data_IF_390020672674
#
_entry.id   IF_390020672674
#
_cell.length_a   1.000
_cell.length_b   1.000
_cell.length_c   1.000
_cell.angle_alpha   90.00
_cell.angle_beta   90.00
_cell.angle_gamma   90.00
#
_symmetry.space_group_name_H-M   'P 1'
#
loop_
_entity.id
_entity.type
_entity.pdbx_description
1 polymer ?
#
# COMPACT_ATOMS: atom_id res chain seq x y z
N UNK A 1 2.79 19.82 -10.17
CA UNK A 1 2.62 19.42 -11.08
C UNK A 1 1.74 17.93 -11.02
N UNK A 2 0.46 17.75 -11.03
CA UNK A 2 -0.75 16.43 -10.83
C UNK A 2 -0.10 15.06 -11.08
N UNK A 3 -0.07 14.39 -10.21
CA UNK A 3 0.57 13.10 -10.42
C UNK A 3 -1.03 12.40 -11.21
N UNK A 4 -0.44 11.40 -12.40
CA UNK A 4 -1.56 10.85 -12.70
C UNK A 4 -1.19 9.02 -12.93
N UNK A 5 -2.25 8.65 -12.94
CA UNK A 5 -1.86 6.90 -13.21
C UNK A 5 -1.94 6.63 -14.55
N UNK A 6 -0.78 5.83 -14.84
CA UNK A 6 -0.09 5.68 -15.98
C UNK A 6 -0.14 4.44 -16.35
N UNK A 7 -0.40 3.11 -15.77
CA UNK A 7 -0.52 1.74 -16.10
C UNK A 7 -1.07 0.87 -14.61
N UNK A 8 -1.42 0.00 -14.72
CA UNK A 8 -1.78 -0.80 -13.57
C UNK A 8 -1.79 -2.09 -14.37
N UNK A 9 -1.32 -3.29 -13.33
CA UNK A 9 -1.26 -4.67 -13.29
C UNK A 9 -1.59 -4.83 -12.24
N UNK A 10 -2.88 -5.68 -12.13
CA UNK A 10 -3.43 -6.47 -10.89
C UNK A 10 -3.44 -7.42 -10.78
N UNK A 11 -2.68 -8.02 -9.57
CA UNK A 11 -2.48 -9.51 -9.95
C UNK A 11 -3.77 -9.99 -9.11
N UNK A 12 -3.74 -11.24 -9.19
CA UNK A 12 -4.87 -12.31 -8.67
C UNK A 12 -4.17 -12.46 -7.30
N UNK A 13 -5.07 -11.75 -6.43
CA UNK A 13 -4.84 -11.97 -4.70
C UNK A 13 -5.63 -13.42 -4.49
N UNK A 14 -5.08 -14.46 -3.55
CA UNK A 14 -6.11 -15.60 -3.62
C UNK A 14 -6.26 -15.35 -2.18
N UNK A 15 -5.05 -14.65 -1.45
CA UNK A 15 -5.36 -15.23 -0.15
C UNK A 15 -5.24 -13.79 0.75
N UNK A 16 -5.08 -13.43 1.52
CA UNK A 16 -5.02 -12.36 2.68
C UNK A 16 -4.74 -12.96 3.82
N UNK A 17 -3.72 -11.54 5.06
CA UNK A 17 -3.60 -12.27 6.27
C UNK A 17 -4.55 -11.33 7.00
N UNK A 18 -5.67 -12.06 8.56
CA UNK A 18 -6.08 -11.10 8.91
C UNK A 18 -6.10 -11.40 10.41
N UNK A 19 -6.35 -10.53 11.56
CA UNK A 19 -6.37 -10.73 12.71
C UNK A 19 -7.21 -11.94 13.88
N UNK A 20 -6.46 -12.65 13.90
CA UNK A 20 -7.18 -14.23 14.49
C UNK A 20 -7.70 -13.61 15.65
N UNK A 21 -8.54 -14.35 16.16
CA UNK A 21 -9.50 -14.38 16.84
C UNK A 21 -8.76 -14.47 18.51
N UNK A 22 -7.68 -15.58 17.99
CA UNK A 22 -6.71 -15.88 19.60
C UNK A 22 -5.57 -15.38 19.69
N UNK A 23 -5.67 -14.28 18.93
CA UNK A 23 -4.26 -13.42 18.84
C UNK A 23 -3.77 -13.98 17.42
N UNK A 24 -2.70 -13.16 16.98
CA UNK A 24 -1.72 -13.17 15.65
C UNK A 24 -2.28 -13.11 14.24
N UNK A 25 -1.80 -13.63 13.47
CA UNK A 25 -2.29 -13.88 12.23
C UNK A 25 -3.18 -14.97 11.78
N UNK A 26 -3.80 -14.56 11.17
CA UNK A 26 -4.14 -15.96 10.15
C UNK A 26 -4.56 -16.21 8.63
N UNK A 27 -4.00 -16.90 7.66
CA UNK A 27 -4.49 -16.73 6.14
C UNK A 27 -5.50 -16.69 6.14
N UNK A 28 -5.84 -16.37 5.33
CA UNK A 28 -8.02 -16.31 4.80
C UNK A 28 -8.07 -16.60 2.90
N UNK A 29 -8.54 -17.17 2.72
CA UNK A 29 -9.04 -16.64 1.25
C UNK A 29 -9.51 -15.37 1.06
N UNK A 30 -9.26 -14.76 -0.35
CA UNK A 30 -9.80 -14.31 -1.09
C UNK A 30 -11.32 -14.72 -2.08
N UNK A 31 -12.53 -13.78 -1.78
CA UNK A 31 -13.48 -14.12 -2.67
C UNK A 31 -13.21 -13.89 -3.67
N UNK A 32 -13.66 -15.13 -5.03
CA UNK A 32 -13.32 -14.31 -6.24
C UNK A 32 -13.55 -13.15 -7.14
N UNK A 33 -14.65 -12.74 -6.44
CA UNK A 33 -15.08 -11.21 -6.74
C UNK A 33 -13.91 -10.19 -6.40
N UNK A 34 -13.67 -10.35 -5.32
CA UNK A 34 -12.31 -9.69 -5.05
C UNK A 34 -10.28 -9.81 -5.44
N UNK A 35 -10.64 -11.03 -5.99
CA UNK A 35 -9.22 -11.42 -6.26
C UNK A 35 -8.23 -10.43 -7.36
N UNK A 36 -9.35 -10.12 -8.28
CA UNK A 36 -8.68 -9.24 -9.12
C UNK A 36 -8.80 -7.62 -9.11
N UNK A 37 -9.98 -7.60 -8.10
CA UNK A 37 -9.85 -6.00 -7.86
C UNK A 37 -8.86 -5.15 -7.12
N UNK A 38 -8.29 -4.21 -7.51
CA UNK A 38 -7.30 -2.73 -7.14
C UNK A 38 -7.30 -3.06 -5.51
N UNK A 39 -5.98 -3.23 -5.05
CA UNK A 39 -5.79 -2.85 -3.49
C UNK A 39 -6.34 -1.23 -3.08
N UNK A 40 -6.31 -0.58 -3.75
CA UNK A 40 -5.65 0.59 -3.67
C UNK A 40 -7.26 1.50 -4.77
N UNK A 41 -8.06 2.22 -4.00
CA UNK A 41 -8.26 3.51 -5.06
C UNK A 41 -7.70 4.47 -5.96
N UNK A 42 -8.31 5.13 -7.03
CA UNK A 42 -7.29 5.86 -7.71
C UNK A 42 -6.95 7.02 -6.43
N UNK A 43 -7.89 7.77 -5.41
CA UNK A 43 -7.40 8.44 -4.45
C UNK A 43 -6.20 8.77 -3.79
N UNK A 44 -6.71 6.82 -3.08
CA UNK A 44 -5.58 6.78 -2.40
C UNK A 44 -4.02 5.94 -3.02
N UNK A 45 -4.28 6.28 -3.91
CA UNK A 45 -2.99 5.94 -5.38
C UNK A 45 -2.34 6.85 -5.37
N UNK A 46 -3.03 8.08 -5.73
CA UNK A 46 -2.60 9.45 -5.94
C UNK A 46 -1.84 9.90 -4.66
N UNK A 47 -2.66 9.88 -3.62
CA UNK A 47 -2.63 10.15 -1.96
C UNK A 47 -0.96 9.62 -1.14
N UNK A 48 -0.70 7.91 -1.96
CA UNK A 48 0.60 7.62 -1.39
C UNK A 48 1.36 8.02 -2.29
N UNK A 49 1.58 8.05 -3.45
CA UNK A 49 2.57 8.85 -4.64
C UNK A 49 2.94 10.28 -3.70
N UNK A 50 2.36 10.88 -3.65
CA UNK A 50 2.20 12.63 -2.82
C UNK A 50 3.38 12.03 -1.78
N UNK A 51 2.54 11.48 -0.26
CA UNK A 51 3.37 10.88 0.99
C UNK A 51 4.57 10.78 -0.02
N UNK A 52 5.11 9.80 -0.32
CA UNK A 52 5.87 9.21 -0.88
C UNK A 52 7.46 10.15 -1.26
N UNK A 53 6.84 11.04 -2.04
CA UNK A 53 7.49 12.34 -2.07
C UNK A 53 7.48 13.30 -1.58
N UNK A 54 7.01 13.10 -0.71
CA UNK A 54 6.92 14.40 0.58
C UNK A 54 8.46 13.90 1.11
N UNK A 55 8.13 12.32 2.07
CA UNK A 55 9.00 11.35 2.45
C UNK A 55 10.39 11.37 1.90
N UNK A 56 10.74 11.08 0.61
CA UNK A 56 11.74 11.59 -0.42
C UNK A 56 12.15 12.62 0.18
N UNK A 57 11.92 13.89 -0.41
CA UNK A 57 12.26 15.01 -0.07
C UNK A 57 12.86 15.45 1.31
N UNK A 58 11.90 14.96 2.23
CA UNK A 58 12.39 15.16 4.08
C UNK A 58 13.65 14.03 4.01
N UNK A 59 13.70 13.25 4.22
CA UNK A 59 15.39 12.51 4.04
C UNK A 59 16.51 12.73 2.83
N UNK A 60 16.10 13.38 2.02
CA UNK A 60 17.02 13.76 0.92
C UNK A 60 17.49 13.01 0.06
N UNK A 61 16.62 11.27 0.23
CA UNK A 61 17.24 10.45 -0.30
C UNK A 61 16.26 9.14 -0.56
N UNK A 62 15.95 8.56 -1.70
CA UNK A 62 15.03 7.75 -2.03
C UNK A 62 14.67 6.05 -0.71
N UNK A 63 13.36 6.19 0.05
CA UNK A 63 13.07 5.58 0.53
C UNK A 63 12.04 4.27 0.26
N UNK A 64 12.33 3.20 1.06
CA UNK A 64 11.79 2.16 0.99
C UNK A 64 11.07 2.18 1.93
N UNK A 65 9.33 2.07 1.91
CA UNK A 65 8.16 2.52 3.05
C UNK A 65 7.21 0.98 3.29
N UNK A 66 6.85 1.07 4.54
CA UNK A 66 6.00 0.32 4.58
C UNK A 66 4.90 1.59 4.80
N UNK A 67 3.65 0.72 4.41
CA UNK A 67 2.63 1.72 4.53
C UNK A 67 1.28 0.77 4.91
N UNK A 68 0.07 1.42 5.42
CA UNK A 68 -1.23 0.82 5.60
C UNK A 68 -2.37 1.53 5.10
N UNK A 69 -3.43 0.78 4.96
CA UNK A 69 -4.79 2.25 4.85
C UNK A 69 -5.66 1.36 6.19
N UNK A 70 -6.16 2.20 6.74
CA UNK A 70 -7.14 1.89 7.67
C UNK A 70 -8.09 3.28 8.27
N UNK A 71 -9.46 2.83 7.92
CA UNK A 71 -10.45 4.40 8.14
C UNK A 71 -10.26 4.75 6.56
N UNK A 72 -9.92 4.64 5.30
CA UNK A 72 -9.85 5.45 4.26
C UNK A 72 -8.26 6.71 3.96
N UNK A 73 -7.61 6.14 5.30
CA UNK A 73 -6.68 6.82 5.50
C UNK A 73 -5.19 6.15 5.55
N UNK A 74 -4.04 6.74 5.14
CA UNK A 74 -2.93 5.85 4.47
C UNK A 74 -2.16 6.44 6.05
N UNK A 75 -1.43 5.24 6.69
CA UNK A 75 -0.35 5.40 7.51
C UNK A 75 1.02 5.14 7.66
N UNK A 76 1.71 5.70 7.62
CA UNK A 76 3.22 4.92 7.36
C UNK A 76 3.48 4.25 8.57
N UNK A 77 4.13 3.04 8.42
CA UNK A 77 4.64 1.95 9.48
C UNK A 77 6.27 2.16 9.55
N UNK A 78 6.83 2.14 8.04
CA UNK A 78 8.12 2.05 8.76
C UNK A 78 8.72 2.97 7.25
N UNK A 79 10.41 3.65 7.41
CA UNK A 79 10.56 4.33 6.15
C UNK A 79 12.47 4.10 6.78
N UNK A 80 13.07 3.76 5.61
CA UNK A 80 14.23 3.18 5.50
C UNK A 80 15.16 3.67 4.39
N UNK A 81 16.34 4.29 4.47
CA UNK A 81 17.16 4.64 3.17
C UNK A 81 17.19 3.44 2.23
N UNK A 82 16.89 3.38 0.71
CA UNK A 82 17.50 2.61 0.37
C UNK A 82 19.17 2.47 0.07
N UNK A 83 20.08 1.85 0.10
CA UNK A 83 21.73 1.88 -0.45
C UNK A 83 21.73 1.59 -1.59
N UNK A 84 22.32 2.72 -2.85
CA UNK A 84 23.36 2.52 -3.31
C UNK A 84 24.08 1.77 -3.76
#
# INVERSE_FOLDING_TARGET
MRREIRARTIANKTVREVIAREGGVESVGIPETDQDAPSLTDAQLLALADLGMQIENYFHAPQDIEWCVKDGEIFVLQTRAMKK
#
